data_IF_172217258169
#
_entry.id   IF_172217258169
#
_cell.length_a   1.000
_cell.length_b   1.000
_cell.length_c   1.000
_cell.angle_alpha   90.00
_cell.angle_beta   90.00
_cell.angle_gamma   90.00
#
_symmetry.space_group_name_H-M   'P 1'
#
loop_
_entity.id
_entity.type
_entity.pdbx_description
1 polymer ?
#
# COMPACT_ATOMS: atom_id res chain seq x y z
N UNK A 1 27.41 4.33 -2.44
CA UNK A 1 25.85 2.91 -2.64
C UNK A 1 25.13 3.96 -2.35
N UNK A 2 24.10 3.40 -3.18
CA UNK A 2 22.54 3.73 -2.89
C UNK A 2 22.16 2.84 -1.24
N UNK A 3 21.84 3.60 -0.38
CA UNK A 3 21.36 3.22 0.72
C UNK A 3 20.02 2.24 0.52
N UNK A 4 19.72 0.89 0.88
CA UNK A 4 18.60 0.14 0.71
C UNK A 4 17.12 1.04 1.56
N UNK A 5 16.22 0.76 1.03
CA UNK A 5 15.17 1.11 1.96
C UNK A 5 15.21 0.45 2.96
N UNK A 6 15.13 1.16 4.28
CA UNK A 6 14.88 0.12 5.93
C UNK A 6 13.85 -0.81 5.63
N UNK A 7 12.58 -0.22 4.79
CA UNK A 7 11.07 -1.04 4.89
C UNK A 7 11.77 -2.19 3.52
N UNK A 8 12.91 -2.23 3.00
CA UNK A 8 13.01 -3.48 2.57
C UNK A 8 13.38 -5.29 3.35
N UNK A 9 14.07 -4.39 4.84
CA UNK A 9 14.33 -5.47 5.43
C UNK A 9 13.11 -6.17 6.07
N UNK A 10 12.31 -5.55 6.30
CA UNK A 10 10.72 -6.17 6.88
C UNK A 10 10.48 -7.81 5.91
N UNK A 11 10.91 -7.79 4.41
CA UNK A 11 10.70 -8.63 3.51
C UNK A 11 11.69 -9.72 3.35
N UNK A 12 10.96 -11.17 2.67
CA UNK A 12 12.36 -12.11 2.94
C UNK A 12 12.59 -12.43 0.83
N UNK A 13 11.60 -11.77 0.23
CA UNK A 13 11.99 -11.57 -1.24
C UNK A 13 12.76 -10.75 -1.82
N UNK A 14 13.37 -10.84 -3.33
CA UNK A 14 13.82 -9.73 -3.68
C UNK A 14 12.95 -8.43 -4.78
N UNK A 15 13.05 -7.06 -4.16
CA UNK A 15 12.32 -6.64 -4.55
C UNK A 15 11.73 -6.14 -6.24
N UNK A 16 13.32 -6.78 -6.84
CA UNK A 16 12.89 -6.94 -8.07
C UNK A 16 12.19 -8.14 -9.09
N UNK A 17 11.77 -8.99 -8.00
CA UNK A 17 11.26 -10.28 -8.05
C UNK A 17 10.41 -10.63 -6.80
N UNK A 18 9.52 -9.64 -6.77
CA UNK A 18 8.22 -10.01 -5.93
C UNK A 18 7.44 -11.41 -6.02
N UNK A 19 6.75 -11.84 -5.35
CA UNK A 19 6.15 -12.93 -5.36
C UNK A 19 4.48 -12.58 -6.28
N UNK A 20 4.57 -13.20 -7.25
CA UNK A 20 3.42 -12.93 -8.26
C UNK A 20 1.84 -12.92 -7.10
N UNK A 21 1.54 -14.12 -6.89
CA UNK A 21 -0.11 -14.25 -6.19
C UNK A 21 -0.39 -13.78 -5.26
N UNK A 22 -1.88 -13.23 -5.02
CA UNK A 22 -2.70 -12.01 -4.51
C UNK A 22 -2.58 -12.67 -3.42
N UNK A 23 -2.51 -11.50 -2.28
CA UNK A 23 -2.02 -11.85 -0.74
C UNK A 23 -3.72 -11.69 -0.40
N UNK A 24 -4.97 -11.21 -0.55
CA UNK A 24 -5.90 -11.72 0.05
C UNK A 24 -6.89 -11.43 -1.00
N UNK A 25 -8.40 -11.93 -1.56
CA UNK A 25 -9.44 -11.67 -2.37
C UNK A 25 -10.14 -10.51 -1.68
N UNK A 26 -10.83 -9.68 -2.48
CA UNK A 26 -11.44 -8.53 -1.47
C UNK A 26 -12.34 -9.30 -0.97
N UNK A 27 -12.41 -8.74 0.15
CA UNK A 27 -13.97 -9.19 1.26
C UNK A 27 -15.16 -8.65 0.60
N UNK A 28 -15.86 -9.36 0.65
CA UNK A 28 -17.66 -9.16 0.05
C UNK A 28 -17.99 -8.18 1.48
N UNK A 29 -17.51 -8.47 2.59
CA UNK A 29 -17.79 -7.66 3.34
C UNK A 29 -17.28 -6.02 3.89
N UNK A 30 -18.31 -5.19 4.41
CA UNK A 30 -17.40 -3.67 4.36
C UNK A 30 -16.19 -4.01 5.58
N UNK A 31 -14.89 -3.19 5.37
CA UNK A 31 -14.07 -2.80 5.94
C UNK A 31 -14.09 -2.18 7.31
N UNK A 32 -15.13 -1.04 6.91
CA UNK A 32 -15.66 -0.59 8.08
C UNK A 32 -16.50 0.78 7.48
N UNK A 33 -17.45 1.80 8.45
CA UNK A 33 -18.18 2.66 8.18
C UNK A 33 -17.74 3.85 7.49
N UNK A 34 -16.75 4.25 8.10
CA UNK A 34 -16.31 5.64 8.18
C UNK A 34 -14.78 5.52 8.44
N UNK A 35 -14.02 6.49 7.83
CA UNK A 35 -12.48 6.67 7.62
C UNK A 35 -11.83 6.40 8.86
N UNK A 36 -12.57 7.18 10.24
CA UNK A 36 -11.58 7.58 11.40
C UNK A 36 -11.53 5.49 12.35
N UNK A 37 -12.71 4.92 11.26
CA UNK A 37 -12.57 3.14 11.86
C UNK A 37 -11.10 2.62 11.04
N UNK A 38 -10.37 2.98 10.35
CA UNK A 38 -9.55 2.25 9.44
C UNK A 38 -8.60 2.22 10.68
N UNK A 39 -7.93 0.89 10.33
CA UNK A 39 -6.35 0.55 11.06
C UNK A 39 -5.10 1.54 10.65
N UNK A 40 -4.30 1.77 11.30
CA UNK A 40 -2.82 2.87 10.76
C UNK A 40 -2.48 2.46 9.52
N UNK A 41 -2.45 1.12 9.39
CA UNK A 41 -1.89 0.58 8.31
C UNK A 41 -2.57 0.60 7.11
N UNK A 42 -4.12 1.00 6.92
CA UNK A 42 -5.35 0.78 6.34
C UNK A 42 -4.80 2.27 5.31
N UNK A 43 -4.87 1.72 4.22
CA UNK A 43 -4.71 3.02 2.65
C UNK A 43 -6.08 3.53 2.19
N UNK A 44 -6.32 4.54 2.57
CA UNK A 44 -7.67 4.54 2.00
C UNK A 44 -7.68 5.77 0.77
N UNK A 45 -7.95 4.67 -0.56
CA UNK A 45 -7.92 5.35 -1.51
C UNK A 45 -9.39 6.05 -2.27
N UNK A 46 -8.45 7.33 -2.99
CA UNK A 46 -9.19 8.39 -3.23
C UNK A 46 -8.46 10.10 -3.67
N UNK A 47 -9.51 10.96 -3.74
CA UNK A 47 -7.92 12.00 -4.29
C UNK A 47 -8.98 13.19 -2.60
N UNK A 48 -8.72 14.23 -2.17
CA UNK A 48 -9.29 14.95 -1.69
C UNK A 48 -9.05 15.55 -0.18
N UNK A 49 -9.31 15.82 0.62
CA UNK A 49 -8.41 16.07 1.99
C UNK A 49 -8.66 14.97 2.85
N UNK A 50 -9.66 13.84 2.76
CA UNK A 50 -9.94 13.00 3.60
C UNK A 50 -9.03 11.74 3.58
N UNK A 51 -8.03 11.73 2.23
CA UNK A 51 -7.28 10.66 2.52
C UNK A 51 -5.76 11.42 3.23
N UNK A 52 -5.84 12.91 2.95
CA UNK A 52 -4.43 13.61 3.94
C UNK A 52 -4.05 13.23 4.92
N UNK A 53 -5.29 13.36 5.82
CA UNK A 53 -5.08 12.91 6.99
C UNK A 53 -5.36 11.33 7.75
N UNK A 54 -5.76 10.74 7.09
CA UNK A 54 -5.62 9.12 7.40
C UNK A 54 -3.67 8.91 8.22
N UNK A 55 -3.74 8.25 8.90
CA UNK A 55 -2.40 7.89 9.35
C UNK A 55 -2.07 6.87 8.10
N UNK A 56 -2.43 5.87 8.23
CA UNK A 56 -2.27 4.76 7.00
C UNK A 56 -1.91 5.70 5.54
N UNK A 57 -2.57 6.57 5.37
CA UNK A 57 -2.01 7.00 3.97
C UNK A 57 -0.97 7.99 4.21
N UNK A 58 -0.02 8.68 5.55
CA UNK A 58 0.96 9.36 5.69
C UNK A 58 2.15 8.15 5.68
N UNK A 59 1.66 6.75 6.37
CA UNK A 59 2.93 5.70 6.43
C UNK A 59 3.42 5.12 4.67
N UNK A 60 1.94 5.32 4.04
CA UNK A 60 2.42 4.80 3.07
C UNK A 60 3.04 5.55 1.83
N UNK A 61 3.01 6.96 2.18
CA UNK A 61 3.46 8.17 1.63
C UNK A 61 5.04 8.19 1.96
N UNK A 62 5.15 7.73 3.04
CA UNK A 62 6.69 7.66 4.11
C UNK A 62 7.66 6.33 3.46
N UNK A 63 6.72 5.85 3.05
CA UNK A 63 7.36 3.96 2.66
C UNK A 63 7.49 4.52 0.71
N UNK A 64 6.42 5.26 0.21
CA UNK A 64 6.51 5.62 -1.31
C UNK A 64 8.18 6.64 -1.22
N UNK A 65 8.33 6.92 -0.70
CA UNK A 65 9.46 8.56 -0.42
C UNK A 65 10.75 7.20 -0.19
N UNK A 66 10.54 6.52 0.66
CA UNK A 66 11.82 5.63 0.95
C UNK A 66 12.14 4.90 -0.27
N UNK A 67 11.10 4.14 -1.25
CA UNK A 67 11.59 3.43 -2.45
C UNK A 67 11.98 4.42 -3.63
N UNK A 68 11.40 5.79 -3.33
CA UNK A 68 11.42 6.38 -4.50
C UNK A 68 12.66 6.68 -5.08
N UNK A 69 14.03 6.74 -4.49
CA UNK A 69 15.44 6.86 -5.19
C UNK A 69 16.41 5.62 -6.10
N UNK A 70 15.33 4.32 -5.61
CA UNK A 70 15.62 3.05 -6.15
C UNK A 70 15.04 3.08 -7.40
N UNK A 71 13.50 3.35 -7.11
CA UNK A 71 12.81 3.33 -8.10
C UNK A 71 12.30 4.37 -9.47
N UNK A 72 13.23 5.28 -9.18
CA UNK A 72 13.29 6.43 -10.17
C UNK A 72 14.93 5.69 -11.04
N UNK A 73 16.03 5.18 -10.41
CA UNK A 73 17.45 4.59 -11.26
C UNK A 73 16.75 3.44 -11.84
N UNK A 74 15.40 2.59 -11.33
CA UNK A 74 15.23 1.04 -12.24
C UNK A 74 14.92 1.70 -13.51
N UNK A 75 15.16 0.63 -14.47
CA UNK A 75 14.88 0.29 -15.77
C UNK A 75 13.08 -0.47 -15.74
N UNK A 76 12.66 0.37 -16.84
CA UNK A 76 11.29 0.07 -17.25
C UNK A 76 10.39 -0.66 -16.38
N UNK A 77 11.11 -2.01 -16.89
CA UNK A 77 10.97 -3.02 -16.98
C UNK A 77 11.03 -3.54 -15.12
N UNK A 78 11.33 -2.65 -14.46
CA UNK A 78 11.66 -2.76 -12.64
C UNK A 78 10.46 -2.31 -11.84
N UNK A 79 10.70 -1.27 -12.63
CA UNK A 79 9.31 -0.43 -12.22
C UNK A 79 8.23 -0.68 -11.52
N UNK A 80 7.22 -1.85 -11.91
CA UNK A 80 6.69 -2.51 -11.47
C UNK A 80 6.82 -3.42 -10.41
N UNK A 81 7.38 -4.23 -10.58
CA UNK A 81 8.00 -5.15 -9.40
C UNK A 81 8.19 -4.30 -7.68
N UNK A 82 9.06 -3.15 -7.97
CA UNK A 82 9.18 -2.21 -7.17
C UNK A 82 8.00 -1.56 -6.74
N UNK A 83 6.80 -1.26 -7.22
CA UNK A 83 5.60 -0.58 -6.81
C UNK A 83 5.06 -2.12 -6.32
N UNK A 84 5.15 -3.05 -6.79
CA UNK A 84 4.03 -4.60 -5.96
C UNK A 84 5.06 -4.65 -4.90
N UNK A 85 6.71 -4.55 -4.28
CA UNK A 85 7.10 -4.67 -3.57
C UNK A 85 6.76 -3.72 -2.27
N UNK A 86 6.30 -2.19 -2.23
CA UNK A 86 5.99 -1.58 -1.55
C UNK A 86 4.01 -2.10 -1.07
N UNK A 87 3.31 -2.84 -1.97
CA UNK A 87 2.02 -3.23 -1.56
C UNK A 87 2.29 -4.33 -0.65
N UNK A 88 3.39 -5.21 -0.85
CA UNK A 88 3.15 -6.76 -0.43
C UNK A 88 4.16 -6.00 1.33
N UNK A 89 4.73 -5.01 1.30
CA UNK A 89 5.41 -4.71 2.98
C UNK A 89 3.83 -4.09 3.49
N UNK A 90 2.98 -3.11 2.91
CA UNK A 90 1.62 -2.90 3.10
C UNK A 90 0.53 -3.40 3.72
N UNK A 91 0.81 -4.43 2.92
CA UNK A 91 0.06 -6.09 3.42
C UNK A 91 0.80 -6.95 4.49
N UNK A 92 2.25 -6.73 4.85
CA UNK A 92 2.95 -7.54 5.95
C UNK A 92 2.82 -6.65 6.92
N UNK A 93 2.85 -5.81 7.24
CA UNK A 93 1.68 -4.88 8.09
C UNK A 93 0.73 -4.94 8.71
N UNK A 94 -0.44 -5.68 7.54
CA UNK A 94 -1.95 -6.00 8.10
C UNK A 94 -2.98 -5.00 7.28
N UNK A 95 -1.88 -3.72 6.69
CA UNK A 95 -2.53 -2.76 6.16
C UNK A 95 -3.58 -3.63 4.68
N UNK A 96 -4.75 -2.74 4.67
CA UNK A 96 -5.59 -3.20 3.61
C UNK A 96 -5.54 -1.53 2.24
N UNK A 97 -5.79 -1.93 1.14
CA UNK A 97 -6.24 -0.89 0.59
C UNK A 97 -7.68 -0.64 0.26
N UNK A 98 -7.80 0.30 0.90
CA UNK A 98 -9.60 0.29 1.36
C UNK A 98 -10.17 1.63 -0.16
N UNK A 99 -11.00 1.46 -0.42
CA UNK A 99 -11.70 2.48 -0.97
C UNK A 99 -13.39 2.84 -0.73
N UNK A 100 -14.04 3.64 -0.78
CA UNK A 100 -15.27 4.01 0.19
C UNK A 100 -16.41 3.50 -1.46
N UNK A 101 -17.45 2.50 -1.13
CA UNK A 101 -18.84 2.62 -1.94
C UNK A 101 -18.97 3.71 -2.40
N UNK A 102 -19.69 4.12 -3.82
CA UNK A 102 -20.23 5.52 -3.72
C UNK A 102 -21.88 5.20 -3.48
N UNK A 103 -22.55 3.62 -3.57
CA UNK A 103 -23.87 3.31 -3.42
C UNK A 103 -24.01 3.16 -1.95
N UNK A 104 -23.43 2.62 -1.22
CA UNK A 104 -23.73 2.23 0.43
C UNK A 104 -22.87 3.51 1.57
N UNK A 105 -22.12 4.01 0.66
CA UNK A 105 -21.03 5.05 1.43
C UNK A 105 -20.00 4.01 2.33
N UNK A 106 -19.85 2.64 2.51
CA UNK A 106 -19.38 1.90 3.31
C UNK A 106 -17.71 2.25 2.50
N UNK A 107 -16.67 1.62 3.38
CA UNK A 107 -14.79 1.05 2.80
C UNK A 107 -15.46 -0.57 2.68
N UNK A 108 -14.39 -0.66 1.46
CA UNK A 108 -13.99 -2.22 1.17
C UNK A 108 -13.16 -2.33 0.13
N UNK A 109 -12.34 -3.63 0.93
CA UNK A 109 -10.80 -3.26 0.28
C UNK A 109 -10.55 -4.02 -1.29
N UNK A 110 -9.55 -3.20 -1.78
CA UNK A 110 -9.49 -3.35 -3.47
C UNK A 110 -8.59 -4.26 -3.96
N UNK A 111 -8.62 -5.21 -4.97
CA UNK A 111 -7.74 -5.91 -5.77
C UNK A 111 -6.82 -5.06 -5.93
#
# INVERSE_FOLDING_TARGET
SLERPKSAEEVDFDLTQPPKDPVIPPGKEPVCRTPAELDVHDVLLGRGGGTNTQLGNRIFRSLVQEFQPIYLMARRKEKPQLARSIVLIVRKRGGKFVKRDDINGMLYEVE
#
